data_IF_358762290875
#
_entry.id   IF_358762290875
#
_cell.length_a   1.000
_cell.length_b   1.000
_cell.length_c   1.000
_cell.angle_alpha   90.00
_cell.angle_beta   90.00
_cell.angle_gamma   90.00
#
_symmetry.space_group_name_H-M   'P 1'
#
loop_
_entity.id
_entity.type
_entity.pdbx_description
1 polymer ?
#
# COMPACT_ATOMS: atom_id res chain seq x y z
N UNK A 1 12.18 -14.50 5.68
CA UNK A 1 10.01 -14.80 5.71
C UNK A 1 10.12 -16.06 4.31
N UNK A 2 9.17 -17.09 4.37
CA UNK A 2 9.05 -17.86 3.55
C UNK A 2 8.42 -16.83 2.48
N UNK A 3 8.76 -17.26 1.05
CA UNK A 3 8.11 -16.14 -0.19
C UNK A 3 8.54 -14.86 -0.24
N UNK A 4 9.72 -14.54 0.34
CA UNK A 4 10.21 -12.98 0.32
C UNK A 4 10.73 -12.99 -1.39
N UNK A 5 10.20 -11.58 -2.67
CA UNK A 5 10.67 -11.39 -3.56
C UNK A 5 11.69 -10.58 -4.07
N UNK A 6 12.28 -9.52 -2.56
CA UNK A 6 13.68 -8.90 -2.54
C UNK A 6 14.07 -8.43 -1.05
N UNK A 7 13.08 -8.53 -0.22
CA UNK A 7 13.65 -8.40 1.01
C UNK A 7 13.98 -9.63 1.68
N UNK A 8 14.93 -9.94 2.24
CA UNK A 8 15.37 -11.25 3.26
C UNK A 8 14.73 -11.09 5.07
N UNK A 9 14.50 -9.54 5.26
CA UNK A 9 13.96 -9.60 5.85
C UNK A 9 13.37 -7.60 6.03
N UNK A 10 12.04 -8.17 6.89
CA UNK A 10 11.61 -6.59 6.90
C UNK A 10 11.36 -6.57 8.16
N UNK A 11 11.40 -5.23 9.20
CA UNK A 11 11.21 -5.04 10.37
C UNK A 11 9.31 -4.11 10.34
N UNK A 12 8.52 -4.85 11.15
CA UNK A 12 7.33 -4.56 11.09
C UNK A 12 7.15 -3.45 12.94
N UNK A 13 6.26 -3.09 12.97
CA UNK A 13 6.07 -2.03 14.24
C UNK A 13 5.32 -2.86 15.00
N UNK A 14 6.02 -2.99 16.24
CA UNK A 14 5.50 -3.91 17.32
C UNK A 14 3.82 -4.15 17.03
N UNK A 15 3.43 -3.27 17.77
CA UNK A 15 1.60 -2.87 16.94
C UNK A 15 1.14 -3.97 16.41
N UNK A 16 1.55 -3.85 15.49
CA UNK A 16 1.04 -4.59 14.30
C UNK A 16 0.85 -6.09 14.61
N UNK A 17 2.32 -6.48 14.83
CA UNK A 17 3.06 -7.66 15.06
C UNK A 17 1.97 -8.52 15.92
N UNK A 18 1.73 -7.81 16.77
CA UNK A 18 1.08 -8.19 18.64
C UNK A 18 0.13 -8.28 18.29
N UNK A 19 -0.43 -7.87 16.85
CA UNK A 19 -2.00 -7.88 16.73
C UNK A 19 -3.09 -8.94 16.19
N UNK A 20 -4.13 -9.27 17.07
CA UNK A 20 -4.86 -10.82 16.15
C UNK A 20 -5.42 -10.51 15.51
N UNK A 21 -5.90 -9.13 14.90
CA UNK A 21 -6.62 -9.05 13.46
C UNK A 21 -5.84 -7.85 13.24
N UNK A 22 -5.38 -6.91 12.14
CA UNK A 22 -5.01 -5.94 11.27
C UNK A 22 -6.44 -5.32 10.22
N UNK A 23 -6.68 -4.69 10.50
CA UNK A 23 -7.78 -3.73 9.89
C UNK A 23 -6.88 -2.77 8.86
N UNK A 24 -6.97 -2.68 7.56
CA UNK A 24 -5.92 -1.94 6.70
C UNK A 24 -7.27 -0.77 6.10
N UNK A 25 -7.20 0.26 6.15
CA UNK A 25 -7.73 1.57 6.10
C UNK A 25 -6.98 2.17 4.56
N UNK A 26 -7.05 1.57 3.61
CA UNK A 26 -6.17 2.93 2.44
C UNK A 26 -7.20 4.01 1.82
N UNK A 27 -6.31 4.71 1.53
CA UNK A 27 -7.28 5.51 0.50
C UNK A 27 -6.84 5.70 -1.00
N UNK A 28 -7.83 5.66 -1.64
CA UNK A 28 -7.68 5.31 -3.44
C UNK A 28 -7.01 6.60 -4.32
N UNK A 29 -5.54 6.72 -4.52
CA UNK A 29 -4.90 7.52 -5.09
C UNK A 29 -4.03 7.21 -6.28
N UNK A 30 -3.67 7.39 -7.44
CA UNK A 30 -2.86 7.41 -8.33
C UNK A 30 -1.07 7.80 -7.81
N UNK A 31 -0.26 7.32 -8.15
CA UNK A 31 1.15 7.49 -7.64
C UNK A 31 2.13 7.22 -8.63
N UNK A 32 3.29 8.66 -8.24
CA UNK A 32 4.26 8.48 -10.03
C UNK A 32 5.10 7.68 -10.01
N UNK A 33 5.45 7.12 -8.74
CA UNK A 33 6.23 5.33 -8.77
C UNK A 33 5.80 4.51 -9.09
N UNK A 34 4.71 4.31 -8.35
CA UNK A 34 4.01 2.88 -8.54
C UNK A 34 2.65 2.82 -9.30
N UNK A 35 2.65 3.79 -10.08
CA UNK A 35 1.20 4.19 -10.42
C UNK A 35 0.14 4.51 -9.53
N UNK A 36 0.31 3.19 -8.66
CA UNK A 36 -1.70 3.40 -7.84
C UNK A 36 -0.79 3.55 -6.52
N UNK A 37 -1.58 4.10 -5.33
CA UNK A 37 -1.48 3.79 -3.45
C UNK A 37 -2.81 3.23 -3.81
N UNK A 38 -3.17 1.95 -2.87
CA UNK A 38 -3.90 1.29 -2.43
C UNK A 38 -3.97 0.47 -1.11
N UNK A 39 -4.59 -0.76 -1.17
CA UNK A 39 -4.56 -1.59 -0.04
C UNK A 39 -3.26 -2.00 0.64
N UNK A 40 -1.93 -2.91 -0.85
CA UNK A 40 -0.66 -2.74 -0.76
C UNK A 40 -0.28 -1.79 -0.01
N UNK A 41 0.01 -1.02 -0.83
CA UNK A 41 1.03 0.21 -0.54
C UNK A 41 0.76 1.07 0.50
N UNK A 42 -0.57 0.98 1.07
CA UNK A 42 -1.11 1.26 2.39
C UNK A 42 -0.02 0.46 3.57
N UNK A 43 0.15 -0.75 3.65
CA UNK A 43 0.81 -1.66 4.46
C UNK A 43 2.24 -1.36 4.63
N UNK A 44 3.05 -0.31 3.89
CA UNK A 44 4.07 0.42 3.79
C UNK A 44 4.41 1.16 4.49
N UNK A 45 3.25 1.84 5.39
CA UNK A 45 2.84 2.37 6.82
C UNK A 45 3.46 1.32 8.09
N UNK A 46 3.96 0.27 8.09
CA UNK A 46 3.88 -0.86 9.01
C UNK A 46 5.59 -0.90 8.99
N UNK A 47 6.45 -0.31 8.41
CA UNK A 47 7.88 0.13 8.07
C UNK A 47 7.78 1.31 9.55
N UNK A 48 8.91 0.57 10.44
CA UNK A 48 9.39 1.80 11.40
C UNK A 48 10.42 2.83 10.80
N UNK A 49 10.03 4.29 11.37
CA UNK A 49 11.08 4.96 11.09
C UNK A 49 11.97 5.18 9.99
N UNK A 50 13.15 5.46 9.96
CA UNK A 50 14.28 5.84 8.65
C UNK A 50 14.53 4.69 7.53
N UNK A 51 13.69 3.19 8.08
CA UNK A 51 13.85 2.37 7.05
C UNK A 51 12.71 2.32 5.88
N UNK A 52 11.98 3.35 5.96
CA UNK A 52 10.89 3.97 4.53
C UNK A 52 11.80 4.62 4.14
N UNK A 53 13.05 5.16 4.30
CA UNK A 53 13.34 6.36 3.56
C UNK A 53 14.47 5.51 2.88
N UNK A 54 15.09 4.76 3.15
CA UNK A 54 15.99 3.69 2.67
C UNK A 54 15.50 2.81 2.10
N UNK A 55 14.23 1.98 2.22
CA UNK A 55 13.79 1.33 0.78
C UNK A 55 13.73 2.12 -0.41
N UNK A 56 12.79 3.34 0.06
CA UNK A 56 12.97 4.54 -1.57
C UNK A 56 14.00 4.92 -2.18
N UNK A 57 14.66 4.76 -1.08
CA UNK A 57 16.74 5.21 -1.73
C UNK A 57 17.08 3.98 -2.44
N UNK A 58 16.61 2.77 -2.01
CA UNK A 58 17.59 1.68 -2.83
C UNK A 58 17.01 0.58 -3.87
N UNK A 59 15.51 1.05 -3.49
CA UNK A 59 14.60 0.74 -4.88
C UNK A 59 13.86 1.94 -5.06
N UNK A 60 14.77 2.65 -6.43
CA UNK A 60 14.12 3.37 -7.46
C UNK A 60 13.62 2.78 -9.10
N UNK A 61 13.91 1.99 -8.85
CA UNK A 61 13.11 0.87 -10.00
C UNK A 61 11.35 0.39 -9.53
N UNK A 62 10.58 0.71 -9.73
CA UNK A 62 8.99 0.76 -10.11
C UNK A 62 8.77 -0.99 -9.28
N UNK A 63 9.26 -2.19 -10.46
CA UNK A 63 9.49 -3.43 -10.31
C UNK A 63 10.03 -4.08 -8.93
N UNK A 64 11.36 -3.55 -8.46
CA UNK A 64 11.99 -3.80 -7.50
C UNK A 64 11.03 -3.22 -6.33
N UNK A 65 10.54 -1.35 -6.39
CA UNK A 65 9.98 -1.08 -5.25
C UNK A 65 8.68 -2.11 -4.85
N UNK A 66 7.65 -2.05 -5.96
CA UNK A 66 6.82 -2.84 -5.92
C UNK A 66 6.74 -4.44 -5.17
N UNK A 67 7.90 -5.15 -5.87
CA UNK A 67 8.02 -6.45 -5.03
C UNK A 67 8.62 -6.12 -3.44
N UNK A 68 8.82 -5.34 -2.63
CA UNK A 68 9.48 -4.98 -1.65
C UNK A 68 8.26 -4.25 -0.48
N UNK A 69 7.35 -3.55 -2.02
CA UNK A 69 5.74 -3.45 -1.12
C UNK A 69 5.14 -4.70 -0.88
N UNK A 70 5.25 -5.89 -2.09
CA UNK A 70 4.72 -7.19 -1.74
C UNK A 70 5.10 -7.57 -0.34
N UNK A 71 6.27 -7.39 -0.23
CA UNK A 71 6.94 -8.45 0.58
C UNK A 71 6.50 -7.64 2.32
N UNK A 72 6.67 -6.77 2.21
CA UNK A 72 5.99 -5.52 3.48
C UNK A 72 4.17 -6.08 3.74
N UNK A 73 3.77 -6.17 2.49
CA UNK A 73 2.41 -6.75 2.93
C UNK A 73 2.44 -8.00 3.05
N UNK A 74 3.29 -9.26 2.58
CA UNK A 74 3.12 -10.29 3.15
C UNK A 74 3.56 -10.51 4.60
N UNK A 75 4.14 -9.42 4.75
CA UNK A 75 4.91 -9.66 6.25
C UNK A 75 3.32 -9.04 7.63
N UNK A 76 2.66 -8.49 6.72
CA UNK A 76 1.59 -7.64 7.46
C UNK A 76 0.48 -8.16 7.31
N UNK A 77 -0.16 -9.00 6.40
CA UNK A 77 -1.34 -9.63 6.24
C UNK A 77 -2.45 -9.43 6.93
N UNK A 78 -2.91 -7.98 6.49
CA UNK A 78 -4.31 -7.78 7.07
C UNK A 78 -5.23 -8.44 6.52
N UNK A 79 -6.63 -9.12 7.51
CA UNK A 79 -7.26 -10.01 6.90
C UNK A 79 -8.69 -9.06 6.55
N UNK A 80 -8.93 -7.21 6.88
CA UNK A 80 -9.95 -6.72 5.86
C UNK A 80 -9.13 -5.68 5.69
N UNK A 81 -9.29 -4.85 4.65
CA UNK A 81 -9.15 -4.01 3.82
C UNK A 81 -10.72 -3.13 3.56
N UNK A 82 -10.46 -1.89 4.36
CA UNK A 82 -11.69 -1.41 3.74
C UNK A 82 -10.91 -0.01 3.36
N UNK A 83 -11.35 0.35 1.95
CA UNK A 83 -10.68 1.65 0.83
C UNK A 83 -11.71 2.77 1.42
N UNK A 84 -11.24 3.42 1.40
CA UNK A 84 -11.94 5.43 1.52
C UNK A 84 -11.87 5.49 -0.09
N UNK A 85 -12.76 5.85 -0.77
CA UNK A 85 -12.32 6.41 -2.10
C UNK A 85 -13.41 7.22 -2.78
N UNK A 86 -14.08 8.10 -1.32
CA UNK A 86 -15.26 9.01 -1.21
C UNK A 86 -14.73 9.98 -1.96
N UNK A 87 -13.63 10.60 -1.88
CA UNK A 87 -12.35 11.27 -2.51
C UNK A 87 -11.68 10.88 -2.94
N UNK A 88 -11.12 10.61 -3.56
CA UNK A 88 -9.73 9.78 -4.51
C UNK A 88 -8.67 11.01 -5.08
N UNK A 89 -7.69 10.33 -6.10
CA UNK A 89 -6.53 11.42 -6.22
C UNK A 89 -6.28 10.73 -7.40
N UNK A 90 -5.93 11.66 -8.40
CA UNK A 90 -5.75 11.07 -9.50
C UNK A 90 -4.48 11.90 -9.98
N UNK A 91 -3.76 11.53 -11.45
CA UNK A 91 -2.51 12.37 -11.63
C UNK A 91 -1.51 12.02 -10.96
N UNK A 92 -0.52 13.09 -10.99
CA UNK A 92 0.85 13.05 -10.67
C UNK A 92 1.06 13.50 -8.82
N UNK A 93 0.24 12.48 -8.24
CA UNK A 93 0.16 12.27 -6.65
C UNK A 93 1.68 11.67 -6.22
N UNK A 94 1.78 11.75 -5.52
CA UNK A 94 1.60 12.27 -3.96
C UNK A 94 0.84 13.06 -3.41
N UNK A 95 0.25 13.68 -2.64
CA UNK A 95 -0.14 14.69 -1.84
C UNK A 95 -0.93 15.79 -2.97
N UNK A 96 -0.13 17.04 -2.54
CA UNK A 96 -0.54 18.43 -3.41
C UNK A 96 -0.91 18.29 -5.02
N UNK A 97 0.07 17.58 -5.56
CA UNK A 97 0.31 17.54 -6.52
C UNK A 97 -0.66 16.88 -8.06
N UNK A 98 -1.90 15.75 -7.07
CA UNK A 98 -2.89 14.92 -7.88
C UNK A 98 -3.81 16.15 -7.90
N UNK A 99 -4.76 15.75 -8.59
CA UNK A 99 -6.06 16.00 -8.77
C UNK A 99 -7.23 15.41 -7.87
N UNK A 100 -7.81 16.00 -6.73
CA UNK A 100 -9.22 15.24 -5.98
C UNK A 100 -10.03 14.90 -7.01
N UNK A 101 -10.56 13.56 -7.17
CA UNK A 101 -11.54 13.45 -7.97
C UNK A 101 -12.97 12.70 -6.60
N UNK A 102 -14.12 13.26 -7.15
CA UNK A 102 -15.45 12.66 -6.20
C UNK A 102 -15.61 11.45 -6.90
N UNK A 103 -15.05 10.56 -5.93
CA UNK A 103 -15.46 8.96 -6.12
C UNK A 103 -16.86 8.05 -6.02
N UNK A 104 -16.95 8.86 -4.67
CA UNK A 104 -18.14 8.46 -3.73
C UNK A 104 -18.28 7.15 -3.41
N UNK A 105 -17.53 5.95 -3.52
CA UNK A 105 -17.18 4.86 -3.14
C UNK A 105 -16.49 4.20 -1.67
N UNK A 106 -17.52 3.44 -1.03
CA UNK A 106 -16.37 2.94 -0.19
C UNK A 106 -15.86 0.86 -0.69
N UNK A 107 -15.01 0.73 -0.52
CA UNK A 107 -14.59 -0.68 -1.00
C UNK A 107 -14.48 -1.78 0.30
N UNK A 108 -14.84 -2.58 0.49
CA UNK A 108 -14.19 -3.97 1.49
C UNK A 108 -14.10 -5.29 0.62
N UNK A 109 -12.70 -5.77 1.26
CA UNK A 109 -12.62 -7.00 0.93
C UNK A 109 -11.66 -7.58 1.69
N UNK A 110 -11.39 -8.99 1.76
CA UNK A 110 -10.19 -9.80 2.66
C UNK A 110 -9.44 -10.02 1.83
N UNK A 111 -8.86 -9.86 0.05
CA UNK A 111 -8.19 -9.82 -0.32
C UNK A 111 -7.66 -8.45 -0.87
N UNK A 112 -6.78 -7.99 -0.36
CA UNK A 112 -5.81 -6.82 -0.97
C UNK A 112 -5.48 -6.12 -2.39
N UNK A 113 -5.38 -7.54 -2.36
CA UNK A 113 -4.26 -7.58 -4.07
C UNK A 113 -5.92 -7.16 -5.51
N UNK A 114 -6.36 -8.14 -5.24
CA UNK A 114 -7.80 -8.28 -5.55
C UNK A 114 -8.42 -7.15 -5.63
N UNK A 115 -8.65 -6.46 -4.45
CA UNK A 115 -8.91 -4.96 -4.48
C UNK A 115 -8.47 -4.13 -5.23
N UNK A 116 -7.00 -4.34 -5.10
CA UNK A 116 -6.38 -3.09 -5.96
C UNK A 116 -6.06 -3.19 -7.57
N UNK A 117 -6.24 -4.47 -7.92
CA UNK A 117 -6.61 -5.07 -9.17
C UNK A 117 -7.98 -3.94 -9.31
N UNK A 118 -8.78 -4.14 -9.22
CA UNK A 118 -10.46 -3.92 -9.31
C UNK A 118 -10.47 -2.13 -9.08
N UNK A 119 -9.94 -1.57 -8.66
CA UNK A 119 -10.03 -0.26 -8.53
C UNK A 119 -9.17 0.61 -9.47
N UNK A 120 -8.22 -0.10 -10.34
CA UNK A 120 -7.46 0.42 -11.68
C UNK A 120 -8.25 0.56 -12.62
N UNK A 121 -9.68 -0.01 -12.08
CA UNK A 121 -10.66 0.35 -13.52
C UNK A 121 -11.30 1.82 -13.33
N UNK A 122 -11.48 2.29 -11.94
CA UNK A 122 -11.77 2.92 -11.89
C UNK A 122 -11.48 4.67 -11.29
N UNK A 123 -10.50 4.50 -11.32
CA UNK A 123 -8.87 5.89 -11.85
C UNK A 123 -8.35 6.08 -12.44
#
# INVERSE_FOLDING_TARGET
MENGLILKRVDILKPLLDADVIINLPKMKTHTLTFLSGAVKNMYGAVPGMEKTRYHSRFRDVHDFSKALLDVWNATKPELTLMDAIVSLEGDGPAMRGIPRRTEIVLGSTDSLSMDFAICKLI
#
